data_IF_438727148516
#
_entry.id   IF_438727148516
#
_cell.length_a   1.000
_cell.length_b   1.000
_cell.length_c   1.000
_cell.angle_alpha   90.00
_cell.angle_beta   90.00
_cell.angle_gamma   90.00
#
_symmetry.space_group_name_H-M   'P 1'
#
loop_
_entity.id
_entity.type
_entity.pdbx_description
1 polymer ?
#
# COMPACT_ATOMS: atom_id res chain seq x y z
N UNK A 1 3.38 9.27 -20.88
CA UNK A 1 3.13 8.08 -21.18
C UNK A 1 2.34 7.73 -22.25
N UNK A 2 1.44 8.18 -22.46
CA UNK A 2 0.47 7.77 -23.80
C UNK A 2 -0.54 7.07 -23.42
N UNK A 3 -0.40 6.22 -22.26
CA UNK A 3 -1.14 5.19 -21.97
C UNK A 3 -3.02 5.50 -21.65
N UNK A 4 -3.60 4.68 -21.94
CA UNK A 4 -5.24 5.17 -22.49
C UNK A 4 -5.87 4.37 -21.16
N UNK A 5 -5.30 3.77 -20.57
CA UNK A 5 -5.85 2.58 -19.56
C UNK A 5 -5.19 2.36 -17.90
N UNK A 6 -5.66 2.32 -17.00
CA UNK A 6 -5.38 2.19 -15.61
C UNK A 6 -5.71 0.83 -15.14
N UNK A 7 -4.23 0.14 -14.46
CA UNK A 7 -5.03 -1.17 -13.01
C UNK A 7 -4.74 -0.57 -12.27
N UNK A 8 -5.40 -1.40 -10.80
CA UNK A 8 -4.60 -1.13 -9.79
C UNK A 8 -5.01 -2.22 -9.04
N UNK A 9 -4.77 -2.59 -7.66
CA UNK A 9 -4.98 -3.30 -6.62
C UNK A 9 -5.73 -2.53 -5.87
N UNK A 10 -6.82 -3.24 -4.64
CA UNK A 10 -7.06 -2.88 -3.35
C UNK A 10 -7.40 -4.11 -2.59
N UNK A 11 -7.17 -3.46 -1.33
CA UNK A 11 -7.74 -4.36 -0.25
C UNK A 11 -9.30 -3.61 0.35
N UNK A 12 -8.96 -2.43 1.15
CA UNK A 12 -9.91 -1.64 1.89
C UNK A 12 -10.89 -0.98 0.91
N UNK A 13 -9.99 -0.62 -0.41
CA UNK A 13 -11.36 -0.54 -1.42
C UNK A 13 -10.87 1.22 -1.62
N UNK A 14 -9.98 2.13 -0.65
CA UNK A 14 -9.58 3.55 -0.83
C UNK A 14 -8.30 3.31 -1.78
N UNK A 15 -7.83 2.82 -2.37
CA UNK A 15 -7.10 3.04 -3.64
C UNK A 15 -7.80 2.91 -4.75
N UNK A 16 -8.80 1.76 -4.45
CA UNK A 16 -9.71 1.72 -5.90
C UNK A 16 -10.30 3.07 -6.27
N UNK A 17 -11.16 3.36 -5.24
CA UNK A 17 -11.70 4.38 -5.45
C UNK A 17 -10.64 5.43 -5.54
N UNK A 18 -9.87 5.91 -4.86
CA UNK A 18 -8.95 7.03 -5.33
C UNK A 18 -8.46 6.90 -7.10
N UNK A 19 -8.14 5.59 -7.60
CA UNK A 19 -7.76 5.12 -9.03
C UNK A 19 -8.96 5.21 -9.57
N UNK A 20 -10.32 5.07 -9.20
CA UNK A 20 -11.17 5.21 -10.42
C UNK A 20 -11.75 6.61 -10.46
N UNK A 21 -11.55 7.57 -9.50
CA UNK A 21 -11.65 8.94 -9.29
C UNK A 21 -10.63 9.88 -10.24
N UNK A 22 -9.64 9.27 -10.08
CA UNK A 22 -8.71 10.17 -10.90
C UNK A 22 -8.67 9.81 -12.46
N UNK A 23 -8.93 8.49 -12.58
CA UNK A 23 -9.05 7.80 -14.11
C UNK A 23 -10.46 8.42 -14.94
N UNK A 24 -11.74 8.69 -14.15
CA UNK A 24 -12.85 9.68 -14.67
C UNK A 24 -12.15 10.96 -14.96
N UNK A 25 -11.90 11.60 -14.04
CA UNK A 25 -11.58 12.63 -13.92
C UNK A 25 -10.35 13.20 -15.61
N UNK A 26 -9.29 12.49 -15.34
CA UNK A 26 -8.39 12.47 -16.49
C UNK A 26 -8.65 11.46 -17.81
N UNK A 27 -10.13 10.91 -17.81
CA UNK A 27 -10.21 10.54 -19.27
C UNK A 27 -9.95 9.12 -19.40
N UNK A 28 -9.62 8.07 -18.61
CA UNK A 28 -8.82 6.75 -18.49
C UNK A 28 -9.78 6.13 -18.12
N UNK A 29 -9.53 4.60 -19.20
CA UNK A 29 -10.11 3.11 -18.47
C UNK A 29 -9.72 2.57 -17.25
N UNK A 30 -10.39 2.59 -16.39
CA UNK A 30 -9.66 1.97 -14.92
C UNK A 30 -10.43 0.85 -14.70
N UNK A 31 -9.33 -0.15 -14.56
CA UNK A 31 -10.22 -1.64 -13.91
C UNK A 31 -9.15 -1.97 -12.78
N UNK A 32 -10.16 -2.40 -11.74
CA UNK A 32 -9.36 -2.35 -10.72
C UNK A 32 -9.69 -3.74 -9.92
N UNK A 33 -8.39 -4.59 -9.11
CA UNK A 33 -8.28 -6.09 -8.80
C UNK A 33 -8.65 -5.88 -7.27
N UNK A 34 -9.54 -6.70 -6.97
CA UNK A 34 -10.20 -7.07 -5.60
C UNK A 34 -10.66 -8.15 -4.78
N UNK A 35 -9.93 -8.34 -4.05
CA UNK A 35 -10.35 -9.84 -3.31
C UNK A 35 -11.48 -10.14 -3.17
N UNK A 36 -12.00 -11.40 -3.33
CA UNK A 36 -13.69 -11.40 -3.15
C UNK A 36 -14.00 -11.27 -2.27
N UNK A 37 -13.31 -11.58 -1.01
CA UNK A 37 -13.43 -11.56 0.42
C UNK A 37 -13.84 -9.69 0.77
N UNK A 38 -12.63 -9.29 0.41
CA UNK A 38 -12.59 -7.73 0.59
C UNK A 38 -13.89 -6.69 -0.34
N UNK A 39 -13.97 -7.52 -1.38
CA UNK A 39 -15.32 -7.08 -1.78
C UNK A 39 -16.86 -7.21 -1.49
N UNK A 40 -17.05 -8.56 -0.84
CA UNK A 40 -18.08 -8.51 -0.09
C UNK A 40 -18.04 -7.66 1.45
N UNK A 41 -16.60 -7.65 2.37
CA UNK A 41 -16.67 -6.40 3.46
C UNK A 41 -16.65 -5.43 2.99
N UNK A 42 -16.43 -4.83 2.05
CA UNK A 42 -16.30 -3.19 1.69
C UNK A 42 -17.14 -3.12 0.55
N UNK A 43 -18.22 -3.65 0.65
CA UNK A 43 -19.24 -3.41 -0.62
C UNK A 43 -19.71 -1.63 -0.85
N UNK A 44 -19.62 -0.82 0.05
CA UNK A 44 -19.73 0.86 -0.29
C UNK A 44 -18.35 1.16 -1.22
N UNK A 45 -17.90 0.38 -0.62
CA UNK A 45 -16.08 1.26 -1.87
C UNK A 45 -16.67 0.49 -3.25
N UNK A 46 -16.97 -0.58 -3.62
CA UNK A 46 -16.74 -1.35 -4.73
C UNK A 46 -17.99 -0.52 -5.58
N UNK A 47 -18.96 -0.21 -4.40
CA UNK A 47 -20.25 0.98 -5.46
C UNK A 47 -19.40 2.31 -5.87
N UNK A 48 -19.03 2.88 -5.09
CA UNK A 48 -18.34 4.25 -5.68
C UNK A 48 -17.53 4.00 -6.82
N UNK A 49 -16.31 2.91 -6.97
CA UNK A 49 -15.82 2.36 -8.09
C UNK A 49 -16.07 2.20 -9.43
N UNK A 50 -17.23 1.74 -9.23
CA UNK A 50 -18.46 1.66 -10.64
C UNK A 50 -18.86 2.59 -10.59
N UNK A 51 -19.59 3.12 -9.98
CA UNK A 51 -20.70 4.89 -9.79
C UNK A 51 -19.96 5.50 -10.92
N UNK A 52 -18.64 5.64 -10.64
CA UNK A 52 -16.89 6.28 -11.37
C UNK A 52 -17.18 5.83 -13.16
N UNK A 53 -17.23 4.83 -13.10
CA UNK A 53 -16.97 4.36 -14.64
C UNK A 53 -15.75 3.21 -14.33
N UNK A 54 -15.40 2.85 -13.53
CA UNK A 54 -14.65 2.04 -12.93
C UNK A 54 -14.93 0.46 -13.16
N UNK A 55 -14.39 -0.64 -13.96
CA UNK A 55 -14.55 -1.88 -14.19
C UNK A 55 -13.69 -2.52 -12.74
N UNK A 56 -14.60 -3.22 -11.58
CA UNK A 56 -14.10 -4.25 -10.70
C UNK A 56 -14.13 -5.68 -10.54
N UNK A 57 -13.02 -6.04 -10.74
CA UNK A 57 -12.63 -7.54 -10.75
C UNK A 57 -12.46 -8.24 -9.50
N UNK A 58 -13.04 -8.88 -8.97
CA UNK A 58 -12.92 -9.86 -7.93
C UNK A 58 -12.07 -11.06 -8.17
N UNK A 59 -11.42 -10.85 -7.48
CA UNK A 59 -10.43 -12.40 -7.48
C UNK A 59 -10.11 -13.23 -6.22
N UNK A 60 -10.45 -14.13 -6.68
CA UNK A 60 -10.95 -15.81 -5.85
C UNK A 60 -9.82 -16.86 -5.48
N UNK A 61 -8.55 -16.21 -6.37
CA UNK A 61 -7.56 -17.23 -5.99
C UNK A 61 -6.67 -17.10 -4.27
N UNK A 62 -6.11 -18.11 -4.04
CA UNK A 62 -5.96 -17.75 -2.65
C UNK A 62 -6.65 -17.70 -1.68
N UNK A 63 -6.25 -16.22 -1.13
CA UNK A 63 -6.90 -15.94 -0.09
C UNK A 63 -8.02 -15.11 -0.20
N UNK A 64 -8.23 -14.73 -1.46
CA UNK A 64 -8.74 -13.72 -1.73
C UNK A 64 -8.66 -12.68 -1.20
N UNK A 65 -8.22 -11.86 -0.78
CA UNK A 65 -7.65 -11.07 -0.72
C UNK A 65 -6.74 -10.17 -1.10
N UNK A 66 -6.00 -8.85 -0.39
CA UNK A 66 -5.25 -8.33 -1.03
C UNK A 66 -3.99 -8.29 -1.77
N UNK A 67 -3.58 -9.42 -1.66
CA UNK A 67 -2.03 -10.52 -2.01
C UNK A 67 -2.68 -11.09 -3.07
N UNK A 68 -3.60 -11.31 -3.71
CA UNK A 68 -4.10 -12.20 -4.63
C UNK A 68 -4.61 -11.04 -5.56
N UNK A 69 -5.12 -10.10 -5.32
CA UNK A 69 -5.37 -8.80 -6.33
C UNK A 69 -4.05 -8.11 -6.93
N UNK A 70 -2.90 -8.25 -6.04
CA UNK A 70 -1.72 -7.54 -6.46
C UNK A 70 -1.65 -8.45 -7.54
N UNK A 71 -1.11 -9.83 -7.02
CA UNK A 71 -1.02 -11.15 -8.15
C UNK A 71 -1.52 -10.62 -9.67
N UNK A 72 -3.24 -11.11 -9.37
CA UNK A 72 -3.64 -10.64 -10.89
C UNK A 72 -3.28 -8.93 -10.95
N UNK A 73 -3.02 -8.15 -10.47
CA UNK A 73 -2.89 -6.91 -11.37
C UNK A 73 -1.43 -7.04 -12.00
N UNK A 74 -0.51 -7.82 -11.40
CA UNK A 74 0.75 -7.64 -11.87
C UNK A 74 0.82 -8.61 -13.09
N UNK A 75 -0.10 -9.80 -13.48
CA UNK A 75 -0.52 -10.33 -14.32
C UNK A 75 -1.15 -9.71 -15.57
N UNK A 76 -2.15 -8.98 -15.21
CA UNK A 76 -2.54 -8.18 -16.03
C UNK A 76 -0.92 -7.58 -16.93
N UNK A 77 -1.01 -6.63 -15.65
CA UNK A 77 0.32 -5.69 -16.04
C UNK A 77 1.24 -6.02 -17.08
N UNK A 78 1.51 -7.56 -17.13
CA UNK A 78 2.47 -8.03 -17.75
C UNK A 78 2.35 -8.11 -19.33
N UNK A 79 0.88 -8.69 -19.50
CA UNK A 79 0.11 -8.63 -20.93
C UNK A 79 -0.79 -7.36 -21.74
N UNK A 80 -0.16 -6.26 -20.70
CA UNK A 80 -1.06 -4.69 -21.53
C UNK A 80 -0.19 -3.64 -21.12
N UNK A 81 1.21 -3.80 -20.59
CA UNK A 81 1.99 -2.48 -20.34
C UNK A 81 2.31 -1.88 -20.94
N UNK A 82 2.13 -1.73 -22.29
CA UNK A 82 1.86 -0.86 -23.41
C UNK A 82 1.23 0.05 -23.44
N UNK A 83 -0.22 -0.44 -22.84
CA UNK A 83 -1.52 0.17 -23.05
C UNK A 83 -1.84 0.77 -22.11
N UNK A 84 -1.33 0.05 -20.83
CA UNK A 84 -2.02 0.14 -19.31
C UNK A 84 -0.56 0.70 -18.41
N UNK A 85 -1.07 1.94 -17.30
CA UNK A 85 -0.08 2.11 -16.58
C UNK A 85 -0.66 1.32 -15.21
N UNK A 86 -0.21 0.33 -14.74
CA UNK A 86 -0.25 -0.07 -13.46
C UNK A 86 0.06 0.71 -12.17
N UNK A 87 -0.88 1.25 -11.49
CA UNK A 87 -1.18 2.65 -10.79
C UNK A 87 -0.77 1.59 -8.87
N UNK A 88 0.37 1.46 -8.93
CA UNK A 88 0.50 0.93 -7.37
C UNK A 88 0.13 1.35 -6.27
N UNK A 89 -0.70 0.68 -5.50
CA UNK A 89 -0.89 1.68 -4.09
C UNK A 89 -0.65 2.07 -3.10
N UNK A 90 0.70 1.54 -2.91
CA UNK A 90 1.87 1.76 -1.78
C UNK A 90 3.44 1.87 -2.15
N UNK A 91 3.80 2.18 -1.21
CA UNK A 91 5.14 2.88 -0.76
C UNK A 91 6.26 1.26 -1.33
N UNK A 92 5.80 0.30 -1.82
CA UNK A 92 6.33 -1.04 -2.32
C UNK A 92 6.25 -1.38 -3.53
N UNK A 93 6.64 -2.78 -4.05
CA UNK A 93 7.09 -3.22 -5.73
C UNK A 93 8.24 -2.57 -5.95
N UNK A 94 8.28 -3.68 -7.25
CA UNK A 94 9.63 -3.10 -7.91
C UNK A 94 10.20 -1.68 -7.95
N UNK A 95 11.25 -1.25 -8.05
CA UNK A 95 11.63 0.30 -8.86
C UNK A 95 11.42 0.20 -10.12
N UNK A 96 10.80 1.55 -10.19
CA UNK A 96 10.86 3.34 -9.89
C UNK A 96 9.28 3.00 -8.31
N UNK A 97 8.51 2.29 -8.05
CA UNK A 97 7.41 2.62 -7.44
C UNK A 97 7.20 2.58 -6.10
N UNK A 98 8.69 2.13 -5.05
CA UNK A 98 8.82 2.85 -3.97
C UNK A 98 9.40 4.04 -3.71
N UNK A 99 10.41 4.97 -4.67
CA UNK A 99 10.50 6.10 -4.95
C UNK A 99 9.55 7.37 -5.34
N UNK A 100 8.70 6.76 -6.61
CA UNK A 100 7.83 7.49 -6.67
C UNK A 100 7.01 7.75 -5.93
N UNK A 101 6.36 6.66 -5.19
CA UNK A 101 4.94 7.12 -4.23
C UNK A 101 5.46 7.56 -3.12
N UNK A 102 6.41 7.65 -2.67
CA UNK A 102 7.55 9.01 -1.70
C UNK A 102 7.39 10.11 -2.14
N UNK A 103 7.57 10.21 -3.34
CA UNK A 103 7.87 11.72 -3.79
C UNK A 103 6.71 12.26 -3.65
N UNK A 104 5.34 11.31 -4.04
CA UNK A 104 3.67 11.85 -4.57
C UNK A 104 2.76 11.58 -2.65
N UNK A 105 4.26 11.76 -1.63
CA UNK A 105 3.10 11.56 -0.50
C UNK A 105 3.50 12.17 0.42
N UNK A 106 5.35 12.78 0.12
CA UNK A 106 6.55 13.33 0.87
C UNK A 106 5.21 15.49 1.27
N UNK A 107 4.74 15.74 0.70
CA UNK A 107 4.01 16.76 0.79
C UNK A 107 3.29 16.60 2.43
N UNK A 108 2.85 15.39 2.70
CA UNK A 108 2.28 15.35 4.37
C UNK A 108 3.16 15.59 5.02
N UNK A 109 4.53 15.03 4.97
CA UNK A 109 5.88 15.79 6.40
C UNK A 109 6.50 17.22 5.45
N UNK A 110 6.00 16.93 4.88
CA UNK A 110 6.26 19.25 4.82
C UNK A 110 5.28 19.97 4.88
N UNK A 111 4.15 19.96 4.87
CA UNK A 111 2.82 20.31 5.25
C UNK A 111 3.20 20.67 7.26
N UNK A 112 3.28 19.39 7.32
CA UNK A 112 3.20 18.57 8.85
C UNK A 112 4.42 19.56 9.56
N UNK A 113 5.52 19.94 8.97
CA UNK A 113 6.42 20.32 9.24
C UNK A 113 6.59 21.85 9.54
N UNK A 114 5.85 22.59 8.26
CA UNK A 114 5.46 23.89 8.29
C UNK A 114 4.50 24.32 9.33
N UNK A 115 3.25 23.49 9.67
CA UNK A 115 2.32 23.67 10.41
C UNK A 115 2.60 23.73 11.53
N UNK A 116 3.13 22.41 12.48
CA UNK A 116 3.98 22.44 13.69
C UNK A 116 4.81 23.56 14.16
N UNK A 117 5.68 23.75 13.39
CA UNK A 117 6.85 25.40 13.20
C UNK A 117 5.78 26.61 13.73
N UNK A 118 4.78 26.53 12.94
CA UNK A 118 3.71 27.94 13.51
C UNK A 118 2.90 27.98 14.58
N UNK A 119 2.38 26.37 14.88
CA UNK A 119 1.95 26.20 15.93
C UNK A 119 2.12 26.40 17.15
N UNK A 120 3.47 25.94 17.11
CA UNK A 120 3.96 25.34 18.52
C UNK A 120 5.53 25.71 18.61
N UNK A 121 6.19 26.43 17.51
CA UNK A 121 7.22 27.24 17.74
C UNK A 121 8.32 26.19 17.69
N UNK A 122 8.39 24.81 17.20
CA UNK A 122 9.45 24.31 17.57
C UNK A 122 9.26 22.52 16.57
N UNK A 123 9.73 21.82 16.43
CA UNK A 123 9.73 20.23 15.85
C UNK A 123 8.65 19.14 16.89
N UNK A 124 7.96 18.55 16.13
CA UNK A 124 7.76 17.44 17.10
C UNK A 124 8.92 16.72 18.04
N UNK A 125 8.62 15.74 19.06
CA UNK A 125 9.12 15.09 19.35
C UNK A 125 9.50 13.90 19.11
N UNK A 126 8.13 13.42 18.57
CA UNK A 126 7.88 12.21 17.30
C UNK A 126 6.78 12.64 16.12
N UNK A 127 6.83 11.79 14.93
CA UNK A 127 5.86 11.59 14.18
C UNK A 127 5.50 9.92 14.49
N UNK A 128 3.93 9.82 13.68
CA UNK A 128 3.59 8.52 13.94
C UNK A 128 2.54 7.72 13.05
N UNK A 129 3.32 6.86 12.03
CA UNK A 129 1.78 6.68 11.46
C UNK A 129 1.99 4.83 11.31
N UNK A 130 0.72 4.73 10.40
CA UNK A 130 0.68 3.23 10.33
C UNK A 130 1.48 2.65 9.07
N UNK A 131 1.84 1.26 9.43
CA UNK A 131 2.31 0.68 8.32
C UNK A 131 2.03 -0.53 7.90
N UNK A 132 1.30 -0.64 6.76
CA UNK A 132 0.81 -1.48 5.84
C UNK A 132 2.31 -1.42 5.05
N UNK A 133 1.86 -1.61 3.32
CA UNK A 133 3.25 -1.06 2.15
C UNK A 133 3.72 -0.04 2.81
N UNK A 134 3.32 1.03 3.78
CA UNK A 134 4.58 1.84 3.92
C UNK A 134 4.21 3.52 3.18
N UNK A 135 3.10 3.84 2.29
CA UNK A 135 3.16 4.64 1.75
C UNK A 135 2.51 6.43 2.50
N UNK A 136 1.56 5.98 3.78
CA UNK A 136 1.16 7.13 4.10
C UNK A 136 2.70 7.57 5.37
N UNK A 137 3.30 6.47 5.97
CA UNK A 137 4.84 6.60 6.99
C UNK A 137 5.56 7.39 6.36
N UNK A 138 6.04 7.01 4.78
CA UNK A 138 7.38 7.57 4.35
C UNK A 138 6.78 8.64 3.87
N UNK A 139 5.74 9.14 3.31
CA UNK A 139 5.23 10.40 3.58
C UNK A 139 5.24 11.76 4.26
N UNK A 140 4.81 11.34 5.56
CA UNK A 140 5.25 11.35 6.79
C UNK A 140 6.49 11.90 7.65
N UNK A 141 7.17 11.02 7.10
CA UNK A 141 8.55 10.54 7.68
C UNK A 141 9.62 11.61 6.82
N UNK A 142 9.82 11.54 5.40
CA UNK A 142 10.22 11.65 4.12
C UNK A 142 11.38 12.97 4.67
N UNK A 143 10.36 14.05 5.33
CA UNK A 143 10.86 15.64 5.56
C UNK A 143 11.63 15.74 6.79
N UNK A 144 11.08 14.70 7.58
CA UNK A 144 11.98 14.76 9.17
C UNK A 144 13.15 13.52 9.30
N UNK A 145 13.42 12.95 8.28
CA UNK A 145 14.34 12.04 8.17
C UNK A 145 15.75 12.29 8.67
N UNK A 146 16.34 13.63 7.87
CA UNK A 146 17.41 14.56 8.59
C UNK A 146 17.19 15.07 9.74
N UNK A 147 16.10 15.51 10.93
CA UNK A 147 15.73 15.78 11.63
C UNK A 147 15.88 15.07 12.86
N UNK A 148 17.06 15.16 13.27
CA UNK A 148 17.48 14.26 14.16
C UNK A 148 16.87 14.13 15.88
N UNK A 149 16.71 14.89 16.05
CA UNK A 149 15.49 15.70 17.29
C UNK A 149 14.26 14.90 17.25
N UNK A 150 13.86 14.36 15.65
CA UNK A 150 12.46 13.99 15.77
C UNK A 150 12.02 12.46 15.49
N UNK A 151 11.70 12.14 16.83
CA UNK A 151 11.71 9.87 16.58
C UNK A 151 10.62 9.85 15.43
N UNK A 152 11.16 8.72 14.49
CA UNK A 152 10.11 8.10 13.15
C UNK A 152 9.54 6.99 13.82
N UNK A 153 7.95 6.79 14.18
CA UNK A 153 7.58 5.42 14.83
C UNK A 153 6.52 5.23 13.97
N UNK A 154 6.56 4.30 13.14
CA UNK A 154 6.16 2.79 12.04
C UNK A 154 5.35 1.93 13.01
N UNK A 155 3.83 2.13 12.79
CA UNK A 155 3.02 0.74 13.57
C UNK A 155 2.64 -0.41 12.73
N UNK A 156 3.08 -1.41 12.90
CA UNK A 156 2.86 -2.24 12.04
C UNK A 156 1.25 -3.10 12.75
N UNK A 157 0.33 -3.35 12.14
CA UNK A 157 -0.34 -4.78 13.10
C UNK A 157 -0.21 -5.54 13.53
N UNK A 158 -1.03 -5.73 14.74
CA UNK A 158 -0.63 -6.91 15.61
C UNK A 158 -1.46 -8.46 15.30
N UNK A 159 -2.40 -7.42 15.08
CA UNK A 159 -3.09 -8.89 14.34
C UNK A 159 -4.08 -9.46 15.60
N UNK A 160 -4.21 -11.09 16.00
CA UNK A 160 -4.58 -11.35 17.52
C UNK A 160 -3.69 -11.82 18.26
N UNK A 161 -2.26 -11.20 18.36
CA UNK A 161 -1.25 -11.29 18.80
C UNK A 161 -0.04 -11.58 17.99
N UNK A 162 0.99 -11.12 18.08
CA UNK A 162 2.16 -11.65 17.34
C UNK A 162 2.87 -13.19 18.14
N UNK A 163 2.24 -13.68 18.50
CA UNK A 163 2.76 -14.74 19.35
C UNK A 163 1.51 -15.97 18.68
N UNK A 164 0.49 -15.49 17.89
CA UNK A 164 -0.50 -16.40 17.65
C UNK A 164 -0.22 -16.60 15.96
N UNK A 165 0.80 -15.97 15.69
CA UNK A 165 1.00 -16.09 14.34
C UNK A 165 -0.24 -15.23 12.86
N UNK A 166 -0.46 -14.63 13.55
CA UNK A 166 -2.10 -13.97 12.92
C UNK A 166 -1.83 -12.62 13.19
N UNK A 167 -0.49 -11.98 12.40
CA UNK A 167 -0.58 -10.64 12.30
C UNK A 167 -0.41 -10.12 11.00
N UNK A 168 0.36 -9.36 10.60
CA UNK A 168 0.98 -8.17 9.25
C UNK A 168 2.24 -7.42 9.56
N UNK A 169 2.86 -7.84 10.78
CA UNK A 169 4.50 -7.27 11.46
C UNK A 169 5.61 -7.97 10.52
N UNK A 170 5.72 -7.28 9.26
CA UNK A 170 6.96 -8.13 8.83
C UNK A 170 8.00 -7.71 9.20
N UNK A 171 8.21 -5.98 9.49
CA UNK A 171 9.64 -5.63 9.74
C UNK A 171 10.33 -6.29 11.02
N UNK A 172 9.37 -6.02 11.85
CA UNK A 172 9.98 -6.83 13.31
C UNK A 172 9.95 -8.05 13.68
N UNK A 173 9.06 -8.93 12.85
CA UNK A 173 9.20 -10.06 13.06
C UNK A 173 8.71 -11.30 11.83
N UNK A 174 9.11 -10.67 10.65
CA UNK A 174 9.39 -11.62 9.19
C UNK A 174 11.12 -11.88 9.05
N UNK A 175 11.32 -11.94 7.87
CA UNK A 175 12.48 -12.34 7.22
C UNK A 175 12.38 -11.65 6.21
N UNK A 176 13.86 -11.34 5.96
CA UNK A 176 14.04 -10.58 4.26
C UNK A 176 13.86 -11.83 2.99
N UNK A 177 13.21 -11.72 2.36
CA UNK A 177 13.00 -12.62 0.88
C UNK A 177 12.94 -11.47 -0.12
N UNK A 178 12.36 -12.38 -1.52
CA UNK A 178 12.13 -11.76 -2.38
C UNK A 178 10.94 -11.48 -2.97
N UNK A 179 9.68 -10.65 -2.73
CA UNK A 179 8.74 -11.18 -3.22
C UNK A 179 7.60 -9.54 -3.82
N UNK A 180 7.04 -9.65 -4.97
CA UNK A 180 6.29 -8.55 -5.15
C UNK A 180 7.22 -7.52 -6.00
N UNK A 181 7.97 -8.13 -6.80
CA UNK A 181 8.98 -6.91 -7.73
C UNK A 181 10.10 -6.75 -6.73
N UNK A 182 10.28 -6.65 -4.81
CA UNK A 182 10.96 -6.17 -3.84
C UNK A 182 12.08 -6.94 -3.03
N UNK A 183 13.49 -6.50 -2.80
CA UNK A 183 13.98 -7.72 -2.06
C UNK A 183 13.51 -6.69 -0.69
N UNK A 184 12.76 -7.55 0.29
CA UNK A 184 12.12 -6.58 1.52
C UNK A 184 11.97 -7.81 2.96
N UNK A 185 11.56 -6.55 4.33
CA UNK A 185 11.39 -7.93 5.15
C UNK A 185 9.74 -8.35 4.89
N UNK A 186 9.62 -9.92 4.85
CA UNK A 186 8.12 -10.46 4.62
C UNK A 186 7.91 -11.49 5.55
N UNK A 187 6.90 -11.96 6.17
CA UNK A 187 6.28 -13.03 6.77
C UNK A 187 6.26 -14.02 5.77
N UNK A 188 7.26 -15.25 5.95
CA UNK A 188 7.53 -16.37 5.12
C UNK A 188 7.38 -17.87 5.99
N UNK A 189 7.32 -19.00 5.59
CA UNK A 189 7.66 -20.36 6.04
C UNK A 189 9.58 -20.64 6.29
N UNK A 190 9.78 -21.56 7.08
CA UNK A 190 11.15 -21.60 6.92
C UNK A 190 11.38 -22.12 5.34
N UNK A 191 10.91 -22.90 4.59
CA UNK A 191 10.89 -23.13 3.14
C UNK A 191 10.73 -22.08 1.73
N UNK A 192 10.81 -20.89 2.55
CA UNK A 192 10.30 -19.35 2.24
C UNK A 192 8.82 -19.68 1.36
N UNK A 193 8.15 -19.87 1.71
CA UNK A 193 6.80 -20.26 1.20
C UNK A 193 6.38 -18.51 1.52
N UNK A 194 5.56 -17.51 0.81
CA UNK A 194 4.87 -16.19 1.69
C UNK A 194 3.97 -16.22 2.30
N UNK A 195 4.07 -16.14 3.64
CA UNK A 195 2.45 -16.66 4.33
C UNK A 195 1.19 -15.92 4.08
N UNK A 196 0.25 -16.05 5.30
CA UNK A 196 -1.13 -14.98 5.35
C UNK A 196 -0.40 -14.61 6.36
N UNK A 197 -0.80 -12.90 5.71
CA UNK A 197 -0.81 -12.01 7.09
C UNK A 197 -2.69 -11.96 7.58
N UNK A 198 -2.73 -11.70 8.50
CA UNK A 198 -4.03 -11.13 9.56
C UNK A 198 -3.94 -9.66 10.19
N UNK A 199 -4.97 -9.16 9.64
CA UNK A 199 -5.20 -7.60 10.37
C UNK A 199 -7.03 -7.47 10.67
N UNK A 200 -7.20 -7.14 11.71
CA UNK A 200 -8.64 -6.78 11.24
C UNK A 200 -8.89 -5.29 10.16
N UNK A 201 -7.83 -4.77 10.17
CA UNK A 201 -7.81 -3.48 8.95
C UNK A 201 -7.36 -4.47 7.72
N UNK A 202 -8.14 -4.33 6.89
CA UNK A 202 -8.09 -4.50 5.50
C UNK A 202 -6.88 -3.71 4.62
N UNK A 203 -6.41 -2.40 5.23
CA UNK A 203 -5.28 -1.85 4.58
C UNK A 203 -3.73 -1.77 5.38
N UNK A 204 -4.21 -2.73 6.40
CA UNK A 204 -2.97 -3.13 6.61
C UNK A 204 -2.73 -4.65 6.67
N UNK A 205 -3.36 -5.49 6.27
CA UNK A 205 -3.16 -6.99 5.84
C UNK A 205 -2.42 -7.15 5.09
N UNK A 206 -1.15 -6.97 4.87
CA UNK A 206 0.23 -7.48 4.08
C UNK A 206 1.04 -8.06 4.56
N UNK A 207 1.64 -9.09 3.46
CA UNK A 207 2.84 -10.10 4.13
C UNK A 207 4.20 -9.39 4.21
N UNK A 208 4.45 -8.49 3.42
CA UNK A 208 5.59 -7.77 3.06
C UNK A 208 5.46 -6.32 3.71
N UNK A 209 6.46 -5.47 3.79
CA UNK A 209 6.78 -4.13 3.53
C UNK A 209 7.76 -3.19 2.86
N UNK A 210 7.27 -1.98 2.33
CA UNK A 210 8.11 -1.20 1.56
C UNK A 210 10.11 -1.00 2.05
N UNK A 211 10.44 -1.43 1.12
CA UNK A 211 12.18 -1.40 1.23
C UNK A 211 12.57 -0.21 2.16
N UNK A 212 11.93 1.08 1.69
CA UNK A 212 12.28 2.27 2.42
C UNK A 212 11.75 2.63 3.74
N UNK A 213 11.13 1.46 4.10
CA UNK A 213 10.53 1.64 5.65
C UNK A 213 11.56 0.82 6.90
N UNK A 214 12.45 0.34 6.32
CA UNK A 214 13.75 0.04 7.06
C UNK A 214 14.79 1.10 7.12
N UNK A 215 14.26 1.85 7.81
CA UNK A 215 15.20 2.90 8.79
C UNK A 215 16.26 2.25 9.62
#
# INVERSE_FOLDING_TARGET
>A
MGKTEIIAETGAGQHGVASALASALLGLKCRIYMGAKDVERQSPNVFRMRLMGAEVIPVHSGSATLKDACNEALRDWSGSYETAHYMLGTAAGPHPYPTIVREFQRMIGEETKSQILDKEGRLPDAVIACVGGGSNAIGMFADFINDASVGLIGVEPGGHGIETGKHGAPLKHGRVGIYFGMKAPMMQTADGQIEESYSISAGLDFPSVGRNMRT
#
